data_IF_631691158372
#
_entry.id   IF_631691158372
#
_cell.length_a   1.000
_cell.length_b   1.000
_cell.length_c   1.000
_cell.angle_alpha   90.00
_cell.angle_beta   90.00
_cell.angle_gamma   90.00
#
_symmetry.space_group_name_H-M   'P 1'
#
loop_
_entity.id
_entity.type
_entity.pdbx_description
1 polymer ?
#
# COMPACT_ATOMS: atom_id res chain seq x y z
N UNK A 1 14.40 -23.47 21.53
CA UNK A 1 13.74 -22.83 20.68
C UNK A 1 13.63 -20.98 20.73
N UNK A 2 14.45 -20.39 20.72
CA UNK A 2 14.07 -19.21 21.06
C UNK A 2 12.56 -18.85 20.22
N UNK A 3 11.94 -17.34 20.29
CA UNK A 3 10.31 -17.27 19.42
C UNK A 3 11.03 -16.59 17.92
N UNK A 4 12.90 -16.51 18.35
CA UNK A 4 13.09 -15.89 16.67
C UNK A 4 13.68 -17.16 15.97
N UNK A 5 14.45 -18.35 16.26
CA UNK A 5 14.67 -19.51 15.69
C UNK A 5 13.12 -20.34 14.93
N UNK A 6 12.42 -19.88 15.65
CA UNK A 6 11.11 -20.52 14.86
C UNK A 6 10.51 -19.63 13.79
N UNK A 7 10.43 -18.73 13.68
CA UNK A 7 10.40 -17.79 12.56
C UNK A 7 11.14 -17.66 11.27
N UNK A 8 12.31 -17.57 11.59
CA UNK A 8 13.59 -18.03 10.56
C UNK A 8 13.27 -18.83 9.89
N UNK A 9 12.57 -20.35 9.96
CA UNK A 9 12.66 -21.20 8.84
C UNK A 9 11.09 -20.81 8.29
N UNK A 10 10.31 -19.55 8.18
CA UNK A 10 9.28 -19.20 7.24
C UNK A 10 9.87 -18.49 6.14
N UNK A 11 11.14 -18.18 5.93
CA UNK A 11 12.16 -17.32 5.32
C UNK A 11 12.48 -18.07 4.23
N UNK A 12 11.98 -18.06 2.73
CA UNK A 12 12.27 -18.47 1.68
C UNK A 12 10.62 -19.45 1.31
N UNK A 13 9.58 -19.42 2.52
CA UNK A 13 8.54 -19.82 1.94
C UNK A 13 7.78 -19.12 1.20
N UNK A 14 7.34 -19.38 0.39
CA UNK A 14 6.07 -18.95 -1.09
C UNK A 14 5.00 -20.18 -1.14
N UNK A 15 3.77 -18.66 -2.05
CA UNK A 15 2.32 -19.30 -2.59
C UNK A 15 2.69 -18.68 -4.05
N UNK A 16 1.95 -19.43 -4.98
CA UNK A 16 1.97 -19.03 -5.70
C UNK A 16 -0.01 -19.14 -6.49
N UNK A 17 -0.25 -17.73 -7.36
CA UNK A 17 -1.59 -17.90 -7.71
C UNK A 17 -1.47 -17.32 -9.37
N UNK A 18 -2.81 -17.65 -10.12
CA UNK A 18 -2.49 -16.90 -11.29
C UNK A 18 -4.14 -16.13 -11.62
N UNK A 19 -4.17 -15.49 -12.19
CA UNK A 19 -5.13 -14.60 -12.90
C UNK A 19 -4.99 -14.31 -14.80
N UNK A 20 -6.18 -13.83 -14.88
CA UNK A 20 -6.19 -13.16 -16.00
C UNK A 20 -6.40 -11.79 -15.48
N UNK A 21 -6.08 -10.83 -16.34
CA UNK A 21 -5.59 -9.40 -15.92
C UNK A 21 -7.32 -8.99 -16.90
N UNK A 22 -8.34 -8.96 -16.59
CA UNK A 22 -9.16 -8.10 -16.90
C UNK A 22 -9.76 -6.82 -16.54
N UNK A 23 -10.44 -6.54 -17.50
CA UNK A 23 -10.84 -4.58 -17.55
C UNK A 23 -11.75 -3.93 -16.01
N UNK A 24 -12.59 -4.86 -15.78
CA UNK A 24 -13.50 -4.70 -14.63
C UNK A 24 -12.95 -3.83 -13.31
N UNK A 25 -11.46 -4.54 -12.93
CA UNK A 25 -10.92 -3.58 -11.82
C UNK A 25 -10.30 -2.11 -12.20
N UNK A 26 -9.97 -2.16 -12.97
CA UNK A 26 -9.18 -1.08 -13.97
C UNK A 26 -10.03 -0.08 -14.19
N UNK A 27 -11.32 -0.15 -14.73
CA UNK A 27 -13.13 0.30 -15.07
C UNK A 27 -13.33 0.91 -13.72
N UNK A 28 -13.37 -0.30 -12.98
CA UNK A 28 -13.77 0.49 -11.17
C UNK A 28 -12.97 1.39 -10.39
N UNK A 29 -11.69 1.19 -10.92
CA UNK A 29 -10.77 2.21 -10.39
C UNK A 29 -10.57 3.47 -10.64
N UNK A 30 -10.89 3.36 -12.27
CA UNK A 30 -11.10 5.05 -13.08
C UNK A 30 -11.93 5.62 -12.73
N UNK A 31 -13.39 5.28 -12.02
CA UNK A 31 -14.23 5.75 -11.81
C UNK A 31 -14.14 6.61 -10.15
N UNK A 32 -13.60 5.84 -9.51
CA UNK A 32 -13.03 6.35 -8.13
C UNK A 32 -12.38 7.29 -8.14
N UNK A 33 -11.28 7.50 -9.81
CA UNK A 33 -10.45 8.49 -9.83
C UNK A 33 -11.15 9.81 -10.17
N UNK A 34 -12.51 9.21 -10.96
CA UNK A 34 -13.19 10.13 -12.05
C UNK A 34 -12.41 10.74 -13.48
N UNK A 35 -11.80 9.47 -13.61
CA UNK A 35 -11.12 9.35 -15.34
C UNK A 35 -12.42 9.04 -16.46
N UNK A 36 -12.26 8.84 -17.39
CA UNK A 36 -12.59 8.56 -18.44
C UNK A 36 -12.30 7.71 -18.93
N UNK A 37 -13.10 6.33 -18.62
CA UNK A 37 -12.71 4.60 -19.30
C UNK A 37 -12.22 4.34 -20.57
N UNK A 38 -12.04 5.08 -21.98
CA UNK A 38 -12.03 4.70 -23.07
C UNK A 38 -10.84 3.89 -23.44
N UNK A 39 -10.96 2.79 -23.60
CA UNK A 39 -9.75 2.25 -24.36
C UNK A 39 -8.85 2.06 -23.50
N UNK A 40 -8.26 1.75 -22.14
CA UNK A 40 -7.24 1.34 -21.13
C UNK A 40 -6.68 -0.13 -22.02
N UNK A 41 -5.73 -0.16 -22.18
CA UNK A 41 -4.75 -1.62 -22.52
C UNK A 41 -4.05 -2.02 -21.68
N UNK A 42 -3.41 -1.28 -21.02
CA UNK A 42 -2.48 -1.19 -19.41
C UNK A 42 -3.01 -1.14 -18.67
N UNK A 43 -2.50 -2.11 -17.17
CA UNK A 43 -3.04 -1.93 -16.11
C UNK A 43 -1.72 -0.51 -15.29
N UNK A 44 -2.46 0.63 -15.01
CA UNK A 44 -1.56 1.67 -14.33
C UNK A 44 -1.13 1.50 -13.30
N UNK A 45 -0.01 2.27 -13.39
CA UNK A 45 1.34 2.12 -12.15
C UNK A 45 0.65 2.01 -10.90
N UNK A 46 0.78 0.96 -9.72
CA UNK A 46 -0.07 0.88 -8.56
C UNK A 46 -1.43 0.18 -8.89
N UNK A 47 -2.33 -0.17 -9.88
CA UNK A 47 -3.28 -0.49 -9.84
C UNK A 47 -3.07 -2.41 -9.93
N UNK A 48 -2.41 -2.96 -9.86
CA UNK A 48 -1.95 -4.28 -9.90
C UNK A 48 -2.50 -4.57 -8.50
N UNK A 49 -2.62 -4.07 -7.51
CA UNK A 49 -3.06 -4.00 -6.48
C UNK A 49 -4.80 -4.54 -6.30
N UNK A 50 -5.24 -4.31 -7.62
CA UNK A 50 -6.64 -4.61 -7.73
C UNK A 50 -6.50 -6.18 -8.06
N UNK A 51 -5.82 -6.76 -8.21
CA UNK A 51 -5.73 -8.22 -8.89
C UNK A 51 -5.12 -9.08 -7.69
N UNK A 52 -5.35 -10.30 -7.57
CA UNK A 52 -4.71 -11.51 -7.12
C UNK A 52 -5.08 -11.20 -5.65
N UNK A 53 -6.34 -11.13 -5.35
CA UNK A 53 -6.52 -10.82 -4.26
C UNK A 53 -6.97 -11.89 -3.06
N UNK A 54 -6.64 -11.84 -1.78
CA UNK A 54 -7.07 -12.97 -0.85
C UNK A 54 -8.27 -12.39 -0.58
N UNK A 55 -9.36 -13.71 -0.59
CA UNK A 55 -10.55 -13.83 -0.37
C UNK A 55 -10.47 -14.88 0.41
N UNK A 56 -10.60 -14.52 1.67
CA UNK A 56 -10.54 -15.18 3.06
C UNK A 56 -12.12 -15.26 3.42
N UNK A 57 -12.76 -16.72 4.17
CA UNK A 57 -13.74 -17.23 4.59
C UNK A 57 -14.09 -16.39 5.50
N UNK A 58 -15.34 -16.02 5.46
CA UNK A 58 -15.52 -15.23 6.61
C UNK A 58 -15.35 -15.34 7.99
N UNK A 59 -15.32 -16.83 8.07
CA UNK A 59 -15.24 -17.80 9.84
C UNK A 59 -13.61 -17.25 9.69
N UNK A 60 -12.80 -17.34 9.10
CA UNK A 60 -11.20 -17.18 9.10
C UNK A 60 -10.63 -15.56 9.55
N UNK A 61 -12.06 -14.29 9.41
CA UNK A 61 -11.76 -12.80 9.44
C UNK A 61 -11.23 -13.24 11.56
N UNK A 62 -10.61 -11.73 11.54
CA UNK A 62 -10.13 -11.67 12.85
C UNK A 62 -10.78 -10.53 13.32
N UNK A 63 -10.82 -9.78 14.56
CA UNK A 63 -12.07 -9.19 14.73
C UNK A 63 -11.69 -7.17 14.05
N UNK A 64 -10.07 -7.30 13.90
CA UNK A 64 -9.93 -6.26 12.97
C UNK A 64 -10.40 -6.22 11.71
N UNK A 65 -10.86 -7.07 11.32
CA UNK A 65 -11.27 -7.52 9.37
C UNK A 65 -10.27 -7.98 9.03
N UNK A 66 -9.13 -8.31 9.46
CA UNK A 66 -8.12 -8.73 8.91
C UNK A 66 -8.13 -10.93 8.67
N UNK A 67 -7.53 -11.23 7.75
CA UNK A 67 -7.64 -12.57 7.56
C UNK A 67 -6.68 -13.28 9.26
N UNK A 68 -6.94 -14.05 10.16
CA UNK A 68 -6.47 -14.92 10.92
C UNK A 68 -5.33 -15.08 10.18
N UNK A 69 -3.87 -15.07 10.64
CA UNK A 69 -2.42 -15.46 11.14
C UNK A 69 -2.59 -17.07 10.56
N UNK A 70 -2.19 -17.32 9.36
CA UNK A 70 -2.11 -18.68 9.42
C UNK A 70 -1.85 -19.09 7.64
N UNK A 71 -1.46 -20.57 7.48
CA UNK A 71 -0.94 -20.50 5.73
C UNK A 71 0.77 -19.91 5.49
N UNK A 72 0.32 -19.37 5.00
CA UNK A 72 1.67 -18.28 4.19
C UNK A 72 2.25 -17.43 5.35
N UNK A 73 1.37 -16.89 5.99
CA UNK A 73 2.14 -15.59 6.70
C UNK A 73 2.54 -16.35 8.17
N UNK A 74 3.78 -15.81 8.69
CA UNK A 74 4.36 -16.40 9.76
C UNK A 74 3.43 -15.84 11.00
N UNK A 75 3.84 -16.97 11.91
CA UNK A 75 2.72 -17.30 13.12
C UNK A 75 3.47 -15.76 14.17
N UNK A 76 3.10 -14.65 13.77
CA UNK A 76 3.84 -13.14 14.89
C UNK A 76 3.13 -13.55 16.07
N UNK A 77 3.48 -13.13 17.39
CA UNK A 77 2.80 -12.84 18.57
C UNK A 77 2.13 -11.91 18.35
N UNK A 78 2.85 -10.67 18.00
CA UNK A 78 2.58 -9.43 17.71
C UNK A 78 1.24 -8.99 17.72
N UNK A 79 0.19 -8.24 18.30
CA UNK A 79 -1.23 -8.51 17.52
C UNK A 79 -1.21 -7.61 17.02
N UNK A 80 -0.77 -5.93 16.64
CA UNK A 80 -0.89 -5.10 15.61
C UNK A 80 -0.31 -5.43 14.48
N UNK A 81 -0.67 -4.93 13.29
CA UNK A 81 -0.39 -5.34 12.03
C UNK A 81 -0.57 -3.84 11.24
N UNK A 82 0.94 -3.54 10.97
CA UNK A 82 1.00 -2.16 9.72
C UNK A 82 1.36 -2.54 8.55
N UNK A 83 1.00 -1.89 7.59
CA UNK A 83 1.77 -1.78 6.51
C UNK A 83 2.44 -0.43 6.37
N UNK A 84 4.09 -0.75 6.41
CA UNK A 84 4.81 0.62 6.43
C UNK A 84 5.58 1.15 5.33
N UNK A 85 4.89 0.61 4.03
CA UNK A 85 5.68 0.86 2.94
C UNK A 85 6.22 -0.18 2.05
N UNK A 86 6.76 0.19 1.44
CA UNK A 86 6.97 -1.29 -0.16
C UNK A 86 8.02 -0.39 -0.96
N UNK A 87 8.13 -0.94 -2.44
CA UNK A 87 9.14 -1.08 -3.04
C UNK A 87 8.66 -1.75 -4.33
N UNK A 88 8.11 -1.15 -5.64
CA UNK A 88 8.02 -1.58 -6.64
C UNK A 88 9.23 -1.28 -7.75
N UNK A 89 9.45 -2.43 -8.43
CA UNK A 89 10.28 -2.30 -9.60
C UNK A 89 9.56 -2.51 -11.04
N UNK A 90 9.53 -1.68 -12.21
CA UNK A 90 8.89 -2.08 -13.10
C UNK A 90 9.32 -2.29 -14.33
N UNK A 91 9.17 -3.77 -14.68
CA UNK A 91 9.83 -3.74 -16.03
C UNK A 91 9.42 -3.76 -17.02
N UNK A 92 8.11 -4.41 -17.14
CA UNK A 92 7.13 -4.07 -18.43
C UNK A 92 5.52 -3.54 -18.05
N UNK A 93 5.01 -3.35 -18.82
CA UNK A 93 3.66 -3.34 -18.72
C UNK A 93 2.65 -4.32 -18.35
N UNK A 94 2.17 -4.41 -17.36
CA UNK A 94 0.97 -5.51 -17.47
C UNK A 94 -0.46 -5.06 -18.36
N UNK A 95 -0.74 -5.82 -19.10
CA UNK A 95 -1.86 -6.00 -20.09
C UNK A 95 -3.04 -6.27 -19.93
N UNK A 96 -4.02 -5.64 -19.57
CA UNK A 96 -5.58 -6.37 -19.76
C UNK A 96 -5.55 -7.45 -20.71
N UNK A 97 -5.75 -8.59 -20.83
CA UNK A 97 -6.38 -9.74 -21.05
C UNK A 97 -4.79 -10.68 -21.17
N UNK A 98 -4.26 -10.44 -20.72
CA UNK A 98 -3.13 -11.23 -20.21
C UNK A 98 -2.99 -11.82 -19.46
N UNK A 99 -2.54 -13.54 -19.10
CA UNK A 99 -2.74 -14.67 -17.90
C UNK A 99 -1.49 -14.09 -17.36
N UNK A 100 -1.33 -13.38 -15.67
CA UNK A 100 0.20 -13.40 -15.29
C UNK A 100 -0.17 -14.65 -14.06
N UNK A 101 0.98 -14.89 -13.33
CA UNK A 101 1.14 -15.91 -12.55
C UNK A 101 2.09 -14.45 -11.25
N UNK A 102 1.25 -14.69 -10.29
CA UNK A 102 1.87 -13.64 -8.76
C UNK A 102 2.71 -14.98 -7.86
N UNK A 103 3.92 -14.79 -7.97
CA UNK A 103 4.91 -15.30 -6.67
C UNK A 103 4.80 -14.92 -5.96
N UNK A 104 4.63 -15.03 -4.16
CA UNK A 104 4.90 -14.33 -3.28
C UNK A 104 5.56 -14.74 -2.48
N UNK A 105 6.62 -14.52 -1.73
CA UNK A 105 8.05 -15.18 -1.15
C UNK A 105 8.21 -14.47 0.32
N UNK A 106 8.27 -15.21 1.22
CA UNK A 106 8.81 -14.19 2.75
C UNK A 106 9.97 -13.76 2.38
N UNK A 107 10.87 -12.86 2.10
CA UNK A 107 12.31 -12.26 1.52
C UNK A 107 12.75 -12.25 2.90
N UNK A 108 12.20 -11.49 4.29
CA UNK A 108 12.85 -11.62 5.46
C UNK A 108 12.01 -11.40 7.18
N UNK A 109 12.52 -11.88 7.94
CA UNK A 109 11.94 -11.42 9.21
C UNK A 109 12.84 -10.89 10.39
N UNK A 110 12.55 -9.31 11.01
CA UNK A 110 13.60 -9.18 11.92
C UNK A 110 13.17 -8.73 13.06
N UNK A 111 13.33 -9.08 14.01
CA UNK A 111 13.16 -8.64 15.51
C UNK A 111 13.72 -7.22 16.12
N UNK A 112 13.03 -5.90 16.77
CA UNK A 112 13.96 -5.26 16.63
C UNK A 112 13.49 -4.62 17.98
N UNK A 113 14.18 -4.28 19.01
CA UNK A 113 13.47 -3.41 19.96
C UNK A 113 13.34 -1.73 20.02
N UNK A 114 12.36 -1.43 19.60
CA UNK A 114 12.57 -0.09 19.73
C UNK A 114 11.64 0.63 20.92
N UNK A 115 11.54 1.78 21.20
CA UNK A 115 11.58 3.05 21.91
C UNK A 115 9.99 2.86 22.50
N UNK A 116 9.27 1.86 21.82
CA UNK A 116 8.01 2.06 22.02
C UNK A 116 7.27 0.20 22.20
N UNK A 117 8.51 -0.68 22.41
CA UNK A 117 8.52 -2.28 22.48
C UNK A 117 8.83 -3.07 21.45
N UNK A 118 8.36 -4.19 21.89
CA UNK A 118 9.15 -5.28 20.46
C UNK A 118 8.34 -4.84 19.34
N UNK A 119 9.22 -4.78 17.70
CA UNK A 119 8.42 -4.52 17.32
C UNK A 119 8.99 -5.98 15.94
N UNK A 120 8.55 -6.60 15.00
CA UNK A 120 8.67 -7.62 14.23
C UNK A 120 8.37 -6.88 12.70
N UNK A 121 9.81 -6.60 11.83
CA UNK A 121 9.47 -6.49 10.34
C UNK A 121 9.39 -7.54 9.45
N UNK A 122 8.36 -7.81 8.60
CA UNK A 122 8.20 -8.91 7.84
C UNK A 122 8.00 -8.34 6.22
N UNK A 123 9.37 -8.84 5.92
CA UNK A 123 8.71 -8.05 3.87
C UNK A 123 8.76 -9.32 3.30
N UNK A 124 7.88 -9.39 2.45
CA UNK A 124 7.34 -9.85 1.77
C UNK A 124 7.51 -9.68 0.02
N UNK A 125 8.25 -10.61 -0.94
CA UNK A 125 9.13 -10.15 -2.15
C UNK A 125 7.33 -10.77 -2.82
N UNK A 126 6.50 -10.00 -4.16
CA UNK A 126 5.81 -10.79 -4.87
C UNK A 126 6.39 -10.33 -6.48
N UNK A 127 6.78 -11.10 -6.86
CA UNK A 127 6.92 -11.44 -8.61
C UNK A 127 5.80 -11.47 -9.65
N UNK A 128 5.40 -10.65 -10.04
CA UNK A 128 4.24 -11.01 -11.11
C UNK A 128 5.07 -10.99 -12.58
N UNK A 129 4.56 -12.15 -13.44
CA UNK A 129 5.37 -12.78 -14.22
C UNK A 129 4.28 -13.40 -15.41
N UNK A 130 5.17 -13.84 -16.58
CA UNK A 130 4.46 -14.66 -17.68
C UNK A 130 5.52 -15.30 -18.09
N UNK A 131 5.27 -15.69 -19.48
CA UNK A 131 6.03 -16.71 -19.84
C UNK A 131 7.16 -15.49 -20.69
N UNK A 132 7.02 -14.40 -20.66
CA UNK A 132 7.64 -13.39 -21.56
C UNK A 132 8.58 -12.81 -20.33
N UNK A 133 8.75 -12.98 -19.28
CA UNK A 133 9.31 -12.59 -18.23
C UNK A 133 8.66 -11.65 -17.03
N UNK A 134 9.22 -11.19 -15.78
CA UNK A 134 8.93 -10.95 -15.02
C UNK A 134 8.24 -9.23 -15.34
N UNK A 135 7.39 -8.58 -14.99
CA UNK A 135 6.17 -7.53 -14.94
C UNK A 135 6.53 -6.54 -13.92
N UNK A 136 6.65 -7.26 -12.46
CA UNK A 136 6.69 -6.31 -11.11
C UNK A 136 7.37 -7.14 -10.43
N UNK A 137 8.04 -6.68 -10.03
CA UNK A 137 8.69 -7.20 -8.91
C UNK A 137 8.36 -6.14 -7.48
N UNK A 138 8.03 -6.35 -6.50
CA UNK A 138 7.25 -5.66 -5.89
C UNK A 138 7.65 -6.11 -4.12
N UNK A 139 8.21 -5.14 -3.25
CA UNK A 139 8.31 -5.49 -1.88
C UNK A 139 7.58 -4.83 -0.69
N UNK A 140 6.69 -5.82 0.10
CA UNK A 140 5.83 -5.22 0.78
C UNK A 140 6.44 -5.38 1.77
N UNK A 141 6.42 -3.96 2.73
CA UNK A 141 6.94 -4.23 4.12
C UNK A 141 5.61 -4.02 5.64
N UNK A 142 5.88 -5.20 6.07
CA UNK A 142 5.14 -4.97 7.20
C UNK A 142 5.46 -5.16 8.75
N UNK A 143 5.18 -4.11 9.27
CA UNK A 143 5.52 -4.27 10.92
C UNK A 143 4.24 -4.54 11.98
N UNK A 144 4.66 -5.41 12.64
CA UNK A 144 4.00 -5.45 14.06
C UNK A 144 4.37 -5.39 15.28
N UNK A 145 3.50 -5.17 16.00
CA UNK A 145 3.80 -4.08 17.05
C UNK A 145 3.39 -4.83 18.24
N UNK A 146 3.22 -4.33 19.65
CA UNK A 146 2.34 -4.51 20.53
C UNK A 146 0.80 -3.72 20.65
N UNK A 147 0.36 -4.37 21.21
CA UNK A 147 -0.70 -3.60 21.29
C UNK A 147 -0.86 -2.27 22.46
N UNK A 148 -1.09 -1.24 22.48
CA UNK A 148 -1.04 -0.32 23.23
C UNK A 148 -2.04 0.75 22.78
N UNK A 149 -3.18 0.12 22.85
CA UNK A 149 -4.99 0.57 23.15
C UNK A 149 -5.04 1.25 24.31
N UNK A 150 -4.49 1.46 25.39
CA UNK A 150 -4.94 2.53 26.61
C UNK A 150 -4.15 3.47 26.45
N UNK A 151 -2.93 3.63 25.06
CA UNK A 151 -2.40 4.94 24.98
C UNK A 151 -3.55 5.67 23.59
N UNK A 152 -3.85 6.85 23.46
CA UNK A 152 -4.28 7.35 22.63
C UNK A 152 -3.18 6.86 21.66
N UNK A 153 -3.58 6.95 20.46
CA UNK A 153 -2.64 7.31 19.41
C UNK A 153 -2.19 8.52 19.19
N UNK A 154 -0.35 8.21 19.87
CA UNK A 154 0.39 9.61 19.49
C UNK A 154 0.85 9.80 18.22
N UNK A 155 -0.38 10.69 17.82
CA UNK A 155 0.47 10.99 16.26
C UNK A 155 1.51 11.71 16.44
N UNK A 156 2.81 10.67 15.80
CA UNK A 156 4.29 11.30 16.24
C UNK A 156 4.36 12.68 15.42
N UNK A 157 5.61 12.97 16.03
CA UNK A 157 6.14 14.03 15.25
C UNK A 157 5.59 14.44 13.83
N UNK A 158 5.13 15.82 13.90
CA UNK A 158 4.66 16.03 12.59
C UNK A 158 5.66 16.82 11.58
N UNK A 159 6.33 15.64 10.69
CA UNK A 159 6.99 16.64 9.57
C UNK A 159 6.42 17.51 8.43
N UNK A 160 6.95 18.54 8.58
CA UNK A 160 6.04 19.55 7.88
C UNK A 160 6.24 19.45 6.40
N UNK A 161 5.62 19.28 5.40
CA UNK A 161 5.77 18.96 4.29
C UNK A 161 6.34 20.57 3.32
N UNK A 162 7.39 19.99 2.99
CA UNK A 162 8.22 21.27 1.59
C UNK A 162 7.05 22.61 1.21
N UNK A 163 7.43 24.12 1.47
CA UNK A 163 6.80 24.90 0.42
C UNK A 163 6.98 24.89 -0.99
N UNK A 164 8.26 24.22 -1.36
CA UNK A 164 8.38 24.42 -2.76
C UNK A 164 7.77 22.95 -3.00
N UNK A 165 7.46 22.78 -4.16
CA UNK A 165 7.46 21.51 -5.06
C UNK A 165 7.05 21.89 -6.74
N UNK A 166 7.05 21.00 -7.88
CA UNK A 166 7.20 21.44 -8.58
C UNK A 166 5.76 20.75 -9.15
N UNK A 167 5.38 19.78 -9.09
CA UNK A 167 4.16 19.15 -9.31
C UNK A 167 2.99 18.73 -7.64
N UNK A 168 2.07 18.92 -8.12
CA UNK A 168 0.75 19.05 -7.29
C UNK A 168 -0.49 18.61 -8.06
N UNK A 169 -1.16 17.48 -6.81
CA UNK A 169 -2.73 17.10 -7.06
C UNK A 169 -3.20 16.36 -6.03
N UNK A 170 -4.29 17.07 -5.97
CA UNK A 170 -5.40 17.27 -4.80
C UNK A 170 -6.23 16.33 -4.75
N UNK A 171 -6.71 15.62 -3.97
CA UNK A 171 -7.90 15.22 -3.74
C UNK A 171 -8.34 15.42 -2.24
N UNK A 172 -10.14 15.10 -2.24
CA UNK A 172 -10.73 15.15 -1.21
C UNK A 172 -11.30 13.65 -1.03
N UNK A 173 -10.70 13.41 0.21
CA UNK A 173 -10.91 11.48 0.60
C UNK A 173 -12.60 11.99 1.34
N UNK A 174 -13.55 11.02 0.69
CA UNK A 174 -14.54 10.63 1.65
C UNK A 174 -15.01 9.00 1.72
N UNK A 175 -16.21 9.16 2.57
CA UNK A 175 -16.56 7.92 2.77
C UNK A 175 -16.48 6.60 1.54
N UNK A 176 -16.92 7.06 0.72
CA UNK A 176 -17.56 6.39 -0.31
C UNK A 176 -16.11 6.19 -1.30
N UNK A 177 -15.34 6.86 -1.51
CA UNK A 177 -13.63 6.84 -1.74
C UNK A 177 -12.85 5.24 -0.87
N UNK A 178 -13.14 5.42 0.18
CA UNK A 178 -12.65 4.42 0.93
C UNK A 178 -13.45 3.15 1.13
N UNK A 179 -14.49 3.73 1.09
CA UNK A 179 -15.55 1.98 0.73
C UNK A 179 -15.18 1.54 -0.86
N UNK A 180 -15.47 1.84 -1.74
CA UNK A 180 -15.18 1.42 -2.87
C UNK A 180 -13.80 1.01 -3.03
N UNK A 181 -12.97 1.53 -2.39
CA UNK A 181 -10.78 1.16 -2.85
C UNK A 181 -11.13 0.28 -1.84
N UNK A 182 -11.76 -0.25 -0.51
CA UNK A 182 -11.67 -1.27 0.54
C UNK A 182 -12.67 -2.34 -0.53
N UNK A 183 -13.62 -2.20 -1.03
CA UNK A 183 -14.38 -3.20 -2.11
C UNK A 183 -13.47 -3.69 -3.48
N UNK A 184 -12.45 -2.96 -3.88
CA UNK A 184 -12.29 -3.30 -4.99
C UNK A 184 -10.47 -3.66 -4.69
N UNK A 185 -10.32 -4.08 -3.43
CA UNK A 185 -8.64 -4.06 -2.76
C UNK A 185 -9.27 -5.44 -2.23
N UNK A 186 -10.65 -5.85 -1.90
CA UNK A 186 -10.71 -6.96 -0.88
C UNK A 186 -10.65 -6.58 0.64
N UNK A 187 -10.25 -5.19 0.94
CA UNK A 187 -9.60 -4.62 2.16
C UNK A 187 -10.66 -4.46 3.49
N UNK A 188 -10.30 -5.75 4.34
CA UNK A 188 -11.66 -5.37 5.53
C UNK A 188 -11.33 -5.11 6.61
N UNK A 189 -10.04 -4.14 6.72
CA UNK A 189 -9.60 -3.66 7.98
C UNK A 189 -10.70 -2.73 8.64
N UNK A 190 -11.46 -2.97 9.55
CA UNK A 190 -12.22 -2.41 10.03
C UNK A 190 -12.23 -0.74 10.72
N UNK A 191 -10.93 -0.36 10.01
CA UNK A 191 -10.71 1.12 10.33
C UNK A 191 -10.77 2.16 9.68
N UNK A 192 -11.10 1.57 8.05
CA UNK A 192 -11.33 2.54 6.81
C UNK A 192 -12.61 2.52 6.47
N UNK A 193 -13.48 1.75 7.52
CA UNK A 193 -14.97 1.61 7.02
C UNK A 193 -16.05 1.90 8.52
N UNK A 194 -15.04 1.30 9.70
CA UNK A 194 -16.26 0.66 10.82
C UNK A 194 -15.56 1.92 11.86
N UNK A 195 -16.59 3.78 12.08
CA UNK A 195 -16.59 4.59 12.44
C UNK A 195 -16.40 3.84 14.34
N UNK A 196 -17.21 3.42 14.92
CA UNK A 196 -17.40 3.16 16.38
C UNK A 196 -15.93 2.16 16.49
N UNK A 197 -15.46 1.55 15.50
CA UNK A 197 -14.16 0.81 15.73
C UNK A 197 -12.96 1.19 15.55
N UNK A 198 -12.77 2.13 14.58
CA UNK A 198 -11.61 2.40 14.59
C UNK A 198 -11.37 3.80 16.11
N UNK A 199 -12.39 4.17 16.41
CA UNK A 199 -12.37 5.12 17.37
C UNK A 199 -12.34 4.58 18.96
N UNK A 200 -13.16 3.69 19.40
CA UNK A 200 -13.31 3.05 21.08
C UNK A 200 -12.85 2.12 20.68
N UNK A 201 -12.07 1.28 20.00
CA UNK A 201 -11.19 -0.26 19.38
C UNK A 201 -10.06 0.36 19.49
N UNK A 202 -9.47 0.77 18.40
CA UNK A 202 -8.09 1.46 17.76
C UNK A 202 -7.40 2.99 18.50
N UNK A 203 -8.44 3.95 18.79
CA UNK A 203 -8.27 4.98 19.34
C UNK A 203 -8.11 5.96 18.60
N UNK A 204 -8.40 6.17 17.24
CA UNK A 204 -8.02 7.01 16.50
C UNK A 204 -8.83 7.96 15.73
N UNK A 205 -8.93 9.09 15.63
CA UNK A 205 -9.92 10.17 15.95
C UNK A 205 -11.07 10.04 14.63
N UNK A 206 -10.59 9.50 14.01
CA UNK A 206 -11.78 9.34 12.60
C UNK A 206 -11.09 8.56 11.64
N UNK A 207 -12.03 8.10 10.73
CA UNK A 207 -11.93 6.63 9.89
C UNK A 207 -10.56 7.12 9.07
N UNK A 208 -9.97 5.84 8.88
CA UNK A 208 -8.42 6.20 8.39
C UNK A 208 -8.31 5.80 6.93
N UNK A 209 -7.89 6.66 6.27
CA UNK A 209 -7.32 6.46 4.47
C UNK A 209 -6.17 5.48 4.41
N UNK A 210 -6.74 4.61 3.76
CA UNK A 210 -5.81 3.15 3.36
C UNK A 210 -4.53 3.88 2.94
N UNK A 211 -3.69 3.49 3.64
CA UNK A 211 -1.91 3.45 3.06
C UNK A 211 -1.52 3.14 1.53
N UNK A 212 -2.15 1.93 0.85
CA UNK A 212 -1.69 1.72 -0.16
C UNK A 212 -2.48 2.92 -1.23
N UNK A 213 -4.12 3.69 -0.55
CA UNK A 213 -4.33 4.15 -1.77
C UNK A 213 -3.59 5.46 -1.63
N UNK A 214 -3.12 6.15 -0.86
CA UNK A 214 -1.89 7.22 -0.46
C UNK A 214 -1.32 6.92 -1.66
N UNK A 215 -0.50 5.53 -1.82
CA UNK A 215 0.60 5.84 -2.50
C UNK A 215 0.30 5.63 -3.65
N UNK A 216 -1.41 5.09 -4.37
CA UNK A 216 -1.46 5.18 -5.16
C UNK A 216 -2.11 6.59 -5.90
N UNK A 217 -2.02 7.61 -5.30
CA UNK A 217 -2.26 9.09 -4.99
C UNK A 217 -1.10 9.73 -6.05
N UNK A 218 -0.03 8.97 -5.24
CA UNK A 218 1.18 9.70 -5.83
C UNK A 218 1.85 8.88 -7.18
N UNK A 219 1.15 7.90 -6.89
CA UNK A 219 1.01 6.89 -8.40
C UNK A 219 0.62 7.50 -9.39
N UNK A 220 -0.80 8.30 -9.09
CA UNK A 220 -1.36 8.87 -10.34
C UNK A 220 -0.81 10.20 -10.44
N UNK A 221 -0.09 10.56 -9.86
CA UNK A 221 0.69 12.33 -9.41
C UNK A 221 1.84 11.45 -10.78
N UNK A 222 2.30 11.07 -10.76
CA UNK A 222 3.33 10.14 -11.65
C UNK A 222 2.88 9.70 -13.03
N UNK A 223 1.63 9.02 -13.21
CA UNK A 223 0.98 8.72 -14.51
C UNK A 223 0.87 10.10 -15.22
N UNK A 224 0.60 11.20 -14.43
CA UNK A 224 0.13 12.36 -15.39
C UNK A 224 1.30 13.01 -15.75
N UNK A 225 2.77 13.16 -14.99
CA UNK A 225 3.69 14.05 -14.94
C UNK A 225 4.25 13.41 -16.35
N UNK A 226 4.52 11.31 -16.38
CA UNK A 226 5.29 10.94 -17.73
C UNK A 226 4.67 10.94 -19.05
N UNK A 227 3.35 10.80 -18.71
CA UNK A 227 2.29 11.30 -19.98
C UNK A 227 3.15 12.37 -20.57
N UNK A 228 3.54 13.57 -19.95
CA UNK A 228 3.86 15.24 -20.33
C UNK A 228 5.45 14.70 -21.30
N UNK A 229 6.46 13.98 -20.05
CA UNK A 229 7.87 14.08 -20.06
C UNK A 229 8.12 13.01 -21.04
N UNK A 230 7.51 11.33 -21.16
CA UNK A 230 7.43 10.55 -22.46
C UNK A 230 8.39 9.78 -21.59
N UNK A 231 8.18 9.61 -20.27
CA UNK A 231 9.97 8.92 -19.78
C UNK A 231 8.29 7.55 -19.11
N UNK A 232 9.51 6.63 -18.29
CA UNK A 232 8.90 5.50 -17.65
C UNK A 232 9.16 5.50 -16.36
N UNK A 233 8.03 4.88 -15.56
CA UNK A 233 8.58 4.62 -13.94
C UNK A 233 8.91 3.25 -14.17
N UNK A 234 10.56 3.27 -13.77
CA UNK A 234 11.43 2.02 -13.53
C UNK A 234 11.32 1.81 -12.23
N UNK A 235 11.05 2.93 -11.09
CA UNK A 235 10.78 2.17 -9.68
C UNK A 235 10.14 3.33 -8.68
N UNK A 236 9.29 2.57 -7.72
CA UNK A 236 8.80 3.36 -7.08
C UNK A 236 9.09 3.01 -5.18
N UNK A 237 9.60 3.69 -4.52
CA UNK A 237 9.82 3.09 -2.96
C UNK A 237 8.75 3.96 -2.48
N UNK A 238 8.55 3.95 -1.26
CA UNK A 238 7.49 4.68 -0.42
C UNK A 238 7.47 4.39 0.99
N UNK A 239 7.01 5.30 2.32
CA UNK A 239 7.53 5.02 3.54
C UNK A 239 5.96 5.70 4.09
N UNK A 240 4.96 4.85 4.59
CA UNK A 240 4.41 5.45 5.71
C UNK A 240 4.90 6.13 6.95
N UNK A 241 4.21 7.48 7.31
CA UNK A 241 4.84 8.10 8.15
C UNK A 241 4.00 8.20 9.59
N UNK A 242 2.45 8.78 8.97
CA UNK A 242 1.46 9.15 10.29
C UNK A 242 -0.20 8.76 9.35
N UNK A 243 -0.87 8.19 10.11
CA UNK A 243 -1.97 8.35 9.73
C UNK A 243 -2.89 9.09 8.95
N UNK A 244 -3.59 8.98 8.20
CA UNK A 244 -4.37 10.58 7.59
C UNK A 244 -6.05 10.27 7.53
N UNK A 245 -6.97 10.97 7.99
CA UNK A 245 -8.52 10.89 8.39
C UNK A 245 -9.49 11.35 7.16
N UNK A 246 -10.29 10.41 6.70
CA UNK A 246 -11.29 10.80 5.73
C UNK A 246 -11.67 12.38 6.47
N UNK A 247 -12.58 12.65 5.06
CA UNK A 247 -13.10 14.02 4.99
C UNK A 247 -11.93 15.45 4.83
N UNK A 248 -10.95 15.05 5.16
CA UNK A 248 -9.52 16.31 5.04
C UNK A 248 -9.36 16.01 2.77
N UNK A 249 -9.23 17.55 2.37
CA UNK A 249 -7.86 17.17 1.42
C UNK A 249 -6.30 17.01 2.02
N UNK A 250 -6.20 16.24 0.52
CA UNK A 250 -4.43 15.29 1.00
C UNK A 250 -4.34 16.15 -0.45
N UNK A 251 -3.01 16.39 -0.55
CA UNK A 251 -1.77 16.76 -1.70
C UNK A 251 -0.82 15.71 -2.03
N UNK A 252 -1.05 15.08 -3.15
CA UNK A 252 0.49 14.58 -3.77
C UNK A 252 0.92 15.50 -4.27
N UNK A 253 2.14 15.67 -3.87
CA UNK A 253 3.47 16.80 -4.37
C UNK A 253 4.74 16.35 -4.55
N UNK A 254 5.12 16.74 -5.80
CA UNK A 254 6.66 16.13 -6.05
C UNK A 254 7.61 17.35 -6.38
N UNK A 255 8.73 16.84 -6.24
CA UNK A 255 9.94 17.76 -6.81
C UNK A 255 10.77 16.99 -7.59
N UNK A 256 11.84 17.59 -8.67
CA UNK A 256 12.21 16.71 -10.20
C UNK A 256 13.80 16.93 -8.85
N UNK A 257 14.02 15.12 -9.23
CA UNK A 257 16.02 14.84 -9.10
C UNK A 257 16.52 14.58 -10.40
N UNK A 258 17.70 14.71 -10.08
CA UNK A 258 18.30 14.05 -11.04
C UNK A 258 18.02 12.77 -11.95
N UNK A 259 17.27 11.90 -11.16
CA UNK A 259 17.07 10.29 -11.39
C UNK A 259 15.69 10.38 -11.52
N UNK A 260 14.86 11.49 -10.87
CA UNK A 260 13.64 11.09 -11.18
C UNK A 260 12.64 12.14 -10.10
N UNK A 261 11.76 11.30 -8.90
CA UNK A 261 11.33 12.78 -8.23
C UNK A 261 11.42 11.86 -7.07
N UNK A 262 11.23 13.02 -6.01
CA UNK A 262 10.69 13.27 -4.25
C UNK A 262 9.22 13.39 -4.38
N UNK A 263 8.78 12.72 -3.69
CA UNK A 263 7.24 12.91 -3.95
C UNK A 263 6.90 12.47 -2.34
N UNK A 264 5.84 13.09 -1.87
CA UNK A 264 5.02 13.25 -0.58
C UNK A 264 3.69 13.40 -0.57
N UNK A 265 2.72 12.97 0.25
CA UNK A 265 1.43 13.02 0.44
C UNK A 265 1.34 13.93 1.74
N UNK A 266 0.69 14.88 1.62
CA UNK A 266 0.90 16.33 2.31
C UNK A 266 -0.48 15.87 2.80
N UNK A 267 -1.08 16.18 4.10
CA UNK A 267 -2.51 15.97 4.96
C UNK A 267 -2.96 17.37 5.12
N UNK A 268 -4.21 17.23 5.60
CA UNK A 268 -4.92 18.63 5.67
C UNK A 268 -4.63 19.71 6.58
N UNK A 269 -3.37 19.44 7.65
CA UNK A 269 -2.55 19.88 8.70
C UNK A 269 -1.21 20.13 7.85
N UNK A 270 -0.88 20.30 6.67
CA UNK A 270 0.59 20.49 6.02
C UNK A 270 1.55 20.10 6.50
N UNK A 271 1.13 18.28 7.44
CA UNK A 271 2.29 17.45 7.50
C UNK A 271 2.48 16.29 6.42
N UNK A 272 3.51 15.97 6.42
CA UNK A 272 4.41 14.44 5.31
C UNK A 272 2.99 13.17 6.01
N UNK A 273 2.35 12.25 5.27
CA UNK A 273 2.35 11.38 5.86
C UNK A 273 2.60 10.37 4.77
N UNK A 274 3.06 10.29 4.05
CA UNK A 274 3.57 9.60 3.02
C UNK A 274 4.70 10.33 2.26
N UNK A 275 6.24 9.34 2.74
CA UNK A 275 6.98 9.90 1.45
C UNK A 275 7.47 9.10 0.59
N UNK A 276 7.45 9.24 -0.55
CA UNK A 276 8.33 8.12 -1.48
C UNK A 276 9.42 9.18 -2.59
N UNK A 277 9.81 8.03 -3.44
CA UNK A 277 10.81 8.13 -4.29
C UNK A 277 10.83 7.63 -5.40
N UNK A 278 11.21 7.82 -6.73
CA UNK A 278 10.49 7.53 -8.05
C UNK A 278 11.71 7.39 -8.93
N UNK A 279 12.17 6.40 -9.52
CA UNK A 279 13.16 6.20 -10.25
C UNK A 279 12.73 6.18 -11.73
N UNK A 280 12.70 7.48 -12.92
CA UNK A 280 12.27 7.54 -14.08
C UNK A 280 12.92 7.34 -15.13
N UNK A 281 13.22 6.74 -16.28
CA UNK A 281 13.77 6.27 -17.48
C UNK A 281 12.97 6.86 -18.71
N UNK A 282 13.91 6.95 -19.81
CA UNK A 282 13.36 7.42 -21.03
C UNK A 282 12.82 6.05 -22.65
#
# INVERSE_FOLDING_TARGET
>A
MSNSEKLDQWIGKSIENSENINEFPVKAMSAVFNYDNANIKEVPYGWHWLYFLNLPLQKNLGPDGHEKRRGFMPPIQLPVRMYAGGEIIYNKPMLIGEEIKKVSTIDSIKNKVGSTGNLTFLRINHKFSNKDGIFINEYQNLVYREDKSEQKVKLNTSIKSPEYYDFEKVWKTSHEMLFRYSALTHNTHRIHYDFPYATNVEGYPDIVVHGPLMATFLLDLINNIIKVSKQKLNKFSFKLLSPVFVGGEISAQAIKTSTGLDLWIKDQYGNISLSAQADLID
#
